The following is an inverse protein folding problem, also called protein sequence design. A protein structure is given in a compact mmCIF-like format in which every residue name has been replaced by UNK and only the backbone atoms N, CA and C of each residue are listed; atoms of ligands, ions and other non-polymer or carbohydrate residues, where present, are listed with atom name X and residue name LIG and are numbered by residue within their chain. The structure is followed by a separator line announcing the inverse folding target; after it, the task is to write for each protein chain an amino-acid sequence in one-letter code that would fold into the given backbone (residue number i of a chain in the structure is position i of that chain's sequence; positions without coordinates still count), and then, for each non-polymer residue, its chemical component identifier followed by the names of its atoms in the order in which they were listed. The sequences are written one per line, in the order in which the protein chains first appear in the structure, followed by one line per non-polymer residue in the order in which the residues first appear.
data_IF_747611011382
#
_entry.id   IF_747611011382
#
_cell.length_a   1.000
_cell.length_b   1.000
_cell.length_c   1.000
_cell.angle_alpha   90.00
_cell.angle_beta   90.00
_cell.angle_gamma   90.00
#
_symmetry.space_group_name_H-M   'P 1'
#
loop_
_entity.id
_entity.type
_entity.pdbx_description
1 polymer ?
#
# COMPACT_ATOMS: atom_id res chain seq x y z
N UNK A 1 9.37 7.46 9.63
CA UNK A 1 8.67 6.29 9.90
C UNK A 1 6.78 6.35 10.08
N UNK A 2 6.60 5.35 9.44
CA UNK A 2 4.89 5.29 8.96
C UNK A 2 4.24 6.48 10.30
N UNK A 3 4.23 6.14 11.33
CA UNK A 3 3.58 6.53 12.69
C UNK A 3 3.38 8.15 12.08
N UNK A 4 4.61 8.47 12.23
CA UNK A 4 4.80 10.42 11.82
C UNK A 4 4.33 10.76 10.65
N UNK A 5 4.35 9.73 9.28
CA UNK A 5 4.45 10.17 7.96
C UNK A 5 2.64 10.28 7.91
N UNK A 6 1.58 9.37 8.71
CA UNK A 6 0.61 9.52 8.37
C UNK A 6 -0.15 9.73 9.94
N UNK A 7 0.15 10.77 10.60
CA UNK A 7 -0.77 11.51 11.69
C UNK A 7 -0.27 10.56 12.95
N UNK A 8 -0.12 9.64 13.14
CA UNK A 8 -0.30 8.47 14.31
C UNK A 8 -1.10 8.87 15.72
N UNK A 9 -0.73 10.23 16.33
CA UNK A 9 -1.47 10.48 16.98
C UNK A 9 -3.12 10.96 16.83
N UNK A 10 -3.55 10.75 15.97
CA UNK A 10 -4.66 10.63 15.60
C UNK A 10 -5.39 9.77 15.17
N UNK A 11 -4.95 8.69 14.72
CA UNK A 11 -5.53 7.26 14.72
C UNK A 11 -6.22 6.76 15.15
N UNK A 12 -7.32 6.69 14.71
CA UNK A 12 -8.67 5.84 15.53
C UNK A 12 -8.16 4.90 16.63
N UNK A 13 -6.98 3.91 16.24
CA UNK A 13 -6.42 2.79 16.53
C UNK A 13 -5.04 2.97 16.48
N UNK A 14 -4.46 3.85 17.43
CA UNK A 14 -3.16 4.18 17.54
C UNK A 14 -2.23 3.57 18.05
N UNK A 15 -0.95 2.99 17.72
CA UNK A 15 0.36 2.78 17.99
C UNK A 15 0.49 3.02 19.81
N UNK A 16 1.14 1.91 20.50
CA UNK A 16 1.73 2.72 21.78
C UNK A 16 3.08 2.88 22.03
N UNK A 17 3.29 4.14 20.58
CA UNK A 17 4.84 4.79 21.09
C UNK A 17 4.62 5.32 21.92
N UNK A 18 6.02 5.11 22.49
CA UNK A 18 6.47 5.39 24.37
C UNK A 18 7.97 5.83 24.39
N UNK A 19 8.71 6.55 24.90
CA UNK A 19 10.25 7.63 25.04
C UNK A 19 10.90 5.84 25.72
N UNK A 20 10.24 4.51 26.09
CA UNK A 20 10.89 2.76 25.93
C UNK A 20 10.69 2.35 24.62
N UNK A 21 11.67 1.87 24.33
CA UNK A 21 11.74 1.11 23.10
C UNK A 21 10.94 0.21 22.88
N UNK A 22 9.24 0.45 22.21
CA UNK A 22 8.55 0.24 21.79
C UNK A 22 8.93 -0.77 20.52
N UNK A 23 8.25 -2.45 20.58
CA UNK A 23 8.27 -3.65 19.82
C UNK A 23 7.51 -3.79 18.72
N UNK A 24 7.45 -2.98 17.52
CA UNK A 24 5.70 -3.55 16.67
C UNK A 24 5.41 -5.22 17.05
N UNK A 25 6.80 -5.80 17.36
CA UNK A 25 5.86 -7.25 17.62
C UNK A 25 5.80 -7.69 18.49
N UNK A 26 6.05 -7.12 19.75
CA UNK A 26 6.10 -7.60 20.99
C UNK A 26 4.79 -6.63 21.70
N UNK A 27 4.66 -5.34 21.60
CA UNK A 27 3.44 -4.55 22.24
C UNK A 27 2.48 -4.34 21.62
N UNK A 28 1.74 -5.14 20.79
CA UNK A 28 0.32 -5.50 20.68
C UNK A 28 0.04 -4.26 19.56
N UNK A 29 1.15 -4.09 18.75
CA UNK A 29 0.84 -2.76 17.96
C UNK A 29 -0.74 -3.32 16.87
N UNK A 30 -1.72 -2.09 17.38
CA UNK A 30 -2.69 -2.44 16.50
C UNK A 30 -2.25 -2.62 14.94
N UNK A 31 -3.00 -3.79 14.17
CA UNK A 31 -2.98 -3.86 12.21
C UNK A 31 -1.46 -4.29 12.20
N UNK A 32 -0.30 -5.21 13.45
CA UNK A 32 0.70 -5.33 13.37
C UNK A 32 0.79 -6.96 13.29
N UNK A 33 0.79 -7.57 12.05
CA UNK A 33 1.53 -9.10 12.35
C UNK A 33 2.81 -8.91 12.24
N UNK A 34 3.57 -10.29 12.80
CA UNK A 34 4.60 -10.42 12.86
C UNK A 34 5.14 -12.32 12.73
N UNK A 35 5.95 -13.01 12.05
CA UNK A 35 6.23 -14.27 11.85
C UNK A 35 6.94 -14.50 13.21
N UNK A 36 7.37 -15.76 13.29
CA UNK A 36 8.22 -16.35 14.44
C UNK A 36 9.92 -15.26 14.54
N UNK A 37 10.25 -15.02 13.38
CA UNK A 37 11.63 -14.49 13.10
C UNK A 37 11.25 -12.77 13.67
N UNK A 38 10.41 -12.25 14.49
CA UNK A 38 10.01 -10.65 14.52
C UNK A 38 9.54 -10.14 13.46
N UNK A 39 9.37 -10.18 12.01
CA UNK A 39 9.52 -9.87 10.91
C UNK A 39 8.08 -9.69 10.83
N UNK A 40 7.66 -8.43 10.60
CA UNK A 40 6.30 -7.83 10.36
C UNK A 40 6.11 -8.26 8.97
N UNK A 41 4.83 -9.09 8.97
CA UNK A 41 4.14 -9.38 7.26
C UNK A 41 2.54 -9.30 7.54
N UNK A 42 1.91 -8.68 8.05
CA UNK A 42 0.73 -7.87 8.05
C UNK A 42 0.78 -6.70 8.58
N UNK A 43 0.14 -5.72 7.35
CA UNK A 43 0.16 -4.68 8.34
C UNK A 43 -1.06 -4.00 8.08
N UNK A 44 -2.22 -3.80 8.85
CA UNK A 44 -3.50 -3.73 8.76
C UNK A 44 -4.17 -2.46 9.40
N UNK A 45 -4.06 -1.11 8.33
CA UNK A 45 -4.45 -0.16 9.10
C UNK A 45 -5.70 0.28 8.48
N UNK A 46 -6.63 -0.42 8.11
CA UNK A 46 -7.54 -0.35 6.79
C UNK A 46 -8.83 0.95 8.03
N UNK A 47 -9.41 1.80 7.59
CA UNK A 47 -10.50 2.74 8.07
C UNK A 47 -9.86 3.13 9.43
N UNK A 48 -8.60 3.89 9.87
CA UNK A 48 -7.74 4.08 11.15
C UNK A 48 -7.33 5.19 11.15
N UNK A 49 -8.19 6.13 9.77
CA UNK A 49 -7.83 7.97 10.10
C UNK A 49 -6.57 8.14 9.18
N UNK A 50 -5.92 7.53 8.79
CA UNK A 50 -4.39 8.00 8.38
C UNK A 50 -4.43 9.11 7.58
N UNK A 51 -3.35 9.93 7.49
CA UNK A 51 -3.27 11.34 6.83
C UNK A 51 -1.89 11.18 6.34
N UNK A 52 -1.73 12.40 5.94
CA UNK A 52 -0.67 12.66 4.88
C UNK A 52 -0.05 11.70 4.11
N UNK A 53 1.21 11.13 4.29
CA UNK A 53 1.92 10.21 2.94
C UNK A 53 2.34 8.98 3.10
N UNK A 54 2.21 7.70 2.39
CA UNK A 54 3.55 6.66 2.41
C UNK A 54 4.66 6.85 2.08
N UNK A 55 5.67 6.52 3.44
CA UNK A 55 6.84 6.94 3.77
C UNK A 55 7.53 5.46 2.56
N UNK A 56 8.82 6.05 1.94
CA UNK A 56 9.68 5.24 1.32
C UNK A 56 10.06 4.31 1.87
N UNK A 57 10.30 4.32 3.30
CA UNK A 57 10.52 2.91 4.42
C UNK A 57 10.12 2.26 5.06
N UNK A 58 8.76 1.55 3.81
CA UNK A 58 8.22 0.89 3.89
C UNK A 58 9.03 -0.37 3.45
N UNK A 59 9.83 -0.16 2.38
CA UNK A 59 10.96 -0.59 1.45
C UNK A 59 11.50 -1.92 2.37
N UNK A 60 11.69 -1.13 3.71
CA UNK A 60 12.55 -2.19 4.69
C UNK A 60 11.49 -3.16 5.41
N UNK A 61 10.40 -3.23 5.07
CA UNK A 61 9.94 -4.91 5.91
C UNK A 61 9.75 -5.58 4.80
N UNK A 62 11.06 -6.45 4.11
CA UNK A 62 10.61 -7.51 3.10
C UNK A 62 10.17 -8.59 3.10
N UNK A 63 9.50 -9.01 4.41
CA UNK A 63 8.89 -9.57 4.84
C UNK A 63 7.40 -9.65 4.77
N UNK A 64 7.33 -8.15 4.26
CA UNK A 64 5.71 -7.81 4.14
C UNK A 64 4.66 -8.60 3.27
N UNK A 65 3.70 -9.26 3.53
CA UNK A 65 2.79 -10.12 2.57
C UNK A 65 1.43 -9.21 2.57
N UNK A 66 1.69 -8.68 3.43
CA UNK A 66 0.15 -7.74 3.20
C UNK A 66 0.23 -6.31 3.91
N UNK A 67 0.04 -5.08 2.84
CA UNK A 67 -0.18 -3.61 3.28
C UNK A 67 -1.81 -3.10 2.73
N UNK A 68 -2.37 -3.29 3.85
CA UNK A 68 -3.91 -2.61 3.75
C UNK A 68 -4.23 -0.97 4.47
N UNK A 69 -3.61 -0.27 3.92
CA UNK A 69 -4.13 1.14 4.32
C UNK A 69 -5.62 1.81 3.84
N UNK A 70 -6.45 1.11 3.24
CA UNK A 70 -7.48 1.16 2.59
C UNK A 70 -8.35 2.14 3.49
N UNK A 71 -9.41 2.97 2.76
CA UNK A 71 -10.58 3.98 3.65
C UNK A 71 -9.89 4.79 4.38
N UNK A 72 -8.73 5.79 4.31
CA UNK A 72 -8.22 6.14 5.26
C UNK A 72 -8.33 7.82 4.40
N UNK A 73 -7.54 8.46 4.94
CA UNK A 73 -7.56 9.80 4.03
C UNK A 73 -5.73 10.52 3.68
N UNK A 74 -5.00 9.50 3.15
CA UNK A 74 -3.83 9.36 2.54
C UNK A 74 -3.51 10.22 1.39
N UNK A 75 -2.29 11.04 1.23
CA UNK A 75 -2.37 12.16 0.18
C UNK A 75 -1.00 11.79 -0.19
N UNK A 76 -0.99 12.05 -1.40
CA UNK A 76 0.63 12.57 -2.51
C UNK A 76 0.76 11.15 -2.96
N UNK A 77 1.88 11.42 -3.20
CA UNK A 77 1.79 9.59 -3.95
C UNK A 77 2.61 8.79 -3.79
N UNK A 78 2.01 7.50 -4.72
CA UNK A 78 2.88 6.06 -4.14
C UNK A 78 4.19 6.09 -4.29
N UNK A 79 5.20 5.69 -3.37
CA UNK A 79 6.95 5.59 -3.26
C UNK A 79 6.95 4.22 -4.43
N UNK A 80 7.69 4.53 -5.41
CA UNK A 80 8.02 4.10 -5.99
C UNK A 80 9.03 2.47 -5.52
N UNK A 81 9.17 2.87 -4.28
CA UNK A 81 10.04 2.02 -3.28
C UNK A 81 9.04 0.44 -2.72
N UNK A 82 7.81 0.83 -2.63
CA UNK A 82 6.96 -0.03 -2.96
C UNK A 82 7.45 -1.31 -3.37
N UNK A 83 7.62 -1.18 -4.65
CA UNK A 83 7.76 -2.05 -5.53
C UNK A 83 9.18 -3.02 -6.05
N UNK A 84 9.66 -2.80 -4.32
CA UNK A 84 11.21 -3.84 -3.57
C UNK A 84 10.54 -4.78 -2.69
N UNK A 85 8.96 -4.78 -2.29
CA UNK A 85 8.30 -5.70 -1.45
C UNK A 85 8.59 -6.89 -2.03
N UNK A 86 9.04 -7.85 -2.31
CA UNK A 86 9.07 -8.87 -2.89
C UNK A 86 8.32 -10.13 -2.25
N UNK A 87 8.24 -10.34 -1.22
CA UNK A 87 7.29 -10.67 -0.32
C UNK A 87 5.93 -10.39 -0.50
N UNK A 88 5.25 -9.22 -1.02
CA UNK A 88 4.14 -8.59 -0.95
C UNK A 88 3.01 -9.59 -1.91
N UNK A 89 2.19 -10.08 -1.39
CA UNK A 89 1.05 -10.29 -1.71
C UNK A 89 -0.44 -10.13 -2.16
N UNK A 90 -0.56 -8.72 -1.08
CA UNK A 90 -1.98 -7.92 -1.22
C UNK A 90 -1.63 -6.56 -0.63
N UNK A 91 -1.95 -5.30 -1.34
CA UNK A 91 -1.82 -4.29 -1.44
C UNK A 91 -3.03 -3.53 -2.12
N UNK A 92 -3.25 -2.61 -0.65
CA UNK A 92 -4.54 -2.07 -0.56
C UNK A 92 -4.47 -0.95 -0.26
N UNK A 93 -4.68 -0.04 -1.31
CA UNK A 93 -4.64 1.38 -1.31
C UNK A 93 -5.87 2.40 -1.32
N UNK A 94 -7.62 1.48 -2.12
CA UNK A 94 -8.44 1.73 -2.08
C UNK A 94 -9.23 3.17 -1.29
N UNK A 95 -9.40 3.78 -1.47
CA UNK A 95 -10.69 4.44 -0.65
C UNK A 95 -9.68 5.48 -0.21
N UNK A 96 -8.56 6.49 -0.61
CA UNK A 96 -7.66 7.55 -0.47
C UNK A 96 -8.12 8.35 -1.20
N UNK A 97 -6.90 9.55 -1.21
CA UNK A 97 -6.69 11.20 -1.89
C UNK A 97 -5.47 10.76 -2.16
N UNK A 98 -4.91 9.45 -2.56
CA UNK A 98 -3.38 9.42 -3.29
C UNK A 98 -3.61 9.92 -5.01
N UNK A 99 -2.42 10.81 -4.99
CA UNK A 99 -2.55 11.70 -6.29
C UNK A 99 -1.32 11.25 -7.30
N UNK A 100 -0.99 11.62 -8.45
CA UNK A 100 0.30 11.51 -9.08
C UNK A 100 0.31 10.05 -10.10
N UNK A 101 1.10 9.99 -10.59
CA UNK A 101 1.01 8.31 -11.20
C UNK A 101 1.35 6.96 -11.13
N UNK A 102 0.55 6.50 -11.03
CA UNK A 102 0.64 4.78 -10.34
C UNK A 102 2.34 4.21 -10.15
N UNK A 103 2.99 4.09 -9.75
CA UNK A 103 4.44 3.54 -9.84
C UNK A 103 4.65 2.39 -10.32
N UNK A 104 5.03 2.44 -12.12
CA UNK A 104 5.16 1.35 -12.74
C UNK A 104 5.91 -0.30 -11.89
N UNK A 105 6.52 0.50 -11.05
CA UNK A 105 7.50 -0.55 -10.16
C UNK A 105 6.69 -1.79 -9.01
N UNK A 106 5.62 -1.01 -9.05
CA UNK A 106 4.46 -2.18 -8.48
C UNK A 106 3.72 -3.58 -9.46
N UNK A 107 4.40 -3.47 -10.54
CA UNK A 107 4.05 -4.24 -11.37
C UNK A 107 5.57 -5.74 -11.62
N UNK A 108 6.82 -5.03 -10.54
CA UNK A 108 7.83 -5.85 -10.33
C UNK A 108 7.67 -6.47 -9.23
N UNK A 109 6.43 -7.02 -8.15
CA UNK A 109 5.85 -7.72 -7.08
C UNK A 109 5.50 -8.94 -7.44
N UNK A 110 6.66 -10.12 -7.77
CA UNK A 110 6.31 -11.16 -8.50
C UNK A 110 5.79 -12.04 -7.50
N UNK A 111 5.31 -11.58 -6.24
CA UNK A 111 4.45 -12.47 -5.45
C UNK A 111 3.03 -11.87 -4.96
N UNK A 112 2.68 -10.63 -5.79
CA UNK A 112 1.43 -9.59 -5.87
C UNK A 112 -0.06 -10.92 -6.47
N UNK A 113 -0.60 -10.85 -5.69
CA UNK A 113 -2.27 -11.67 -6.15
C UNK A 113 -3.39 -10.44 -5.96
N UNK A 114 -3.42 -9.31 -5.21
CA UNK A 114 -4.34 -8.37 -4.98
C UNK A 114 -3.69 -7.17 -4.96
N UNK A 115 -3.95 -6.21 -6.30
CA UNK A 115 -4.13 -4.50 -6.00
C UNK A 115 -5.16 -3.79 -6.09
N UNK A 116 -5.49 -3.38 -5.33
CA UNK A 116 -6.59 -2.46 -4.89
C UNK A 116 -6.36 -0.72 -5.36
N UNK A 117 -6.55 -0.03 -6.06
CA UNK A 117 -6.23 1.11 -6.50
C UNK A 117 -7.65 2.62 -6.80
N UNK A 118 -9.02 1.79 -6.65
CA UNK A 118 -9.79 2.65 -7.02
C UNK A 118 -10.42 3.73 -5.79
N UNK A 119 -10.52 4.90 -6.24
CA UNK A 119 -11.77 5.35 -5.04
C UNK A 119 -10.19 6.59 -4.31
N UNK A 120 -9.59 7.08 -5.94
CA UNK A 120 -8.15 8.02 -5.33
C UNK A 120 -8.49 9.03 -6.43
N UNK A 121 -6.89 9.83 -6.13
CA UNK A 121 -6.97 11.04 -7.27
C UNK A 121 -5.87 10.49 -8.07
N UNK A 122 -5.89 9.43 -8.56
CA UNK A 122 -4.39 9.28 -9.43
C UNK A 122 -4.78 10.18 -10.72
N UNK A 123 -3.63 10.61 -11.47
CA UNK A 123 -3.23 10.73 -12.78
C UNK A 123 -3.59 9.59 -13.84
N UNK A 124 -3.95 9.79 -15.07
CA UNK A 124 -3.86 8.88 -15.92
C UNK A 124 -2.86 9.40 -16.56
N UNK A 125 -2.54 8.31 -17.83
CA UNK A 125 -2.76 6.61 -17.55
C UNK A 125 -2.31 5.97 -16.77
N UNK A 126 -2.92 5.01 -16.27
CA UNK A 126 -2.71 3.83 -15.69
C UNK A 126 -1.30 2.83 -16.37
N UNK A 127 -0.14 3.04 -16.02
CA UNK A 127 0.99 2.51 -16.60
C UNK A 127 0.51 0.74 -17.36
N UNK A 128 0.72 0.62 -18.55
CA UNK A 128 0.68 -0.56 -19.21
C UNK A 128 1.00 -1.79 -18.33
N UNK A 129 1.95 -1.96 -17.83
CA UNK A 129 2.48 -2.72 -16.79
C UNK A 129 1.21 -3.34 -16.01
N UNK A 130 1.32 -2.33 -15.44
CA UNK A 130 0.14 -2.12 -14.08
C UNK A 130 -0.98 -3.03 -14.85
N UNK A 131 -1.68 -2.61 -16.31
CA UNK A 131 -2.99 -3.42 -16.75
C UNK A 131 -2.56 -4.53 -17.13
N UNK A 132 -1.27 -4.63 -17.58
CA UNK A 132 -0.82 -6.23 -18.15
C UNK A 132 -1.09 -7.03 -16.75
N UNK A 133 -0.97 -6.82 -15.55
CA UNK A 133 -1.02 -7.47 -14.57
C UNK A 133 -2.44 -8.46 -14.47
N UNK A 134 -3.68 -7.52 -14.57
CA UNK A 134 -5.00 -8.02 -14.79
C UNK A 134 -5.11 -8.81 -15.80
N UNK A 135 -4.77 -8.31 -16.88
CA UNK A 135 -4.87 -9.43 -18.61
C UNK A 135 -4.03 -10.45 -18.48
N UNK A 136 -2.97 -10.70 -18.06
CA UNK A 136 -2.39 -12.15 -17.79
C UNK A 136 -3.30 -13.19 -16.87
N UNK A 137 -4.56 -12.38 -15.44
CA UNK A 137 -5.30 -13.09 -14.80
C UNK A 137 -4.36 -13.44 -13.77
N UNK A 138 -3.12 -13.42 -13.45
CA UNK A 138 -2.82 -13.83 -11.73
C UNK A 138 -2.94 -13.09 -10.49
N UNK A 139 -3.26 -11.75 -11.22
CA UNK A 139 -3.29 -10.67 -9.88
C UNK A 139 -4.87 -10.13 -10.17
N UNK A 140 -5.60 -10.12 -9.11
CA UNK A 140 -6.63 -9.22 -9.13
C UNK A 140 -6.54 -7.72 -8.64
N UNK A 141 -6.86 -7.15 -10.05
CA UNK A 141 -6.28 -5.69 -10.16
C UNK A 141 -7.46 -4.68 -9.80
N UNK A 142 -7.85 -3.80 -9.60
CA UNK A 142 -9.00 -2.89 -9.59
C UNK A 142 -8.39 -1.62 -9.70
N UNK A 143 -9.34 -0.14 -10.67
CA UNK A 143 -8.80 0.95 -10.18
C UNK A 143 -9.79 1.66 -10.88
N UNK A 144 -9.93 3.34 -10.78
CA UNK A 144 -11.18 4.19 -11.10
C UNK A 144 -10.93 3.77 -12.87
N UNK A 145 -12.48 3.43 -13.45
CA UNK A 145 -12.10 3.88 -14.93
C UNK A 145 -11.90 5.19 -15.71
N UNK A 146 -11.39 6.14 -14.89
CA UNK A 146 -10.63 7.27 -15.45
C UNK A 146 -9.22 6.88 -16.30
N UNK A 147 -8.47 5.84 -15.11
CA UNK A 147 -7.42 5.55 -15.23
C UNK A 147 -6.80 4.98 -16.66
N UNK A 148 -7.86 4.35 -17.08
CA UNK A 148 -7.62 3.32 -18.66
C UNK A 148 -6.79 3.83 -19.63
N UNK A 149 -5.85 2.93 -19.89
CA UNK A 149 -5.38 3.57 -21.11
C UNK A 149 -6.26 3.69 -22.15
N UNK A 150 -5.96 5.04 -22.65
CA UNK A 150 -6.96 5.80 -23.83
C UNK A 150 -6.94 4.59 -25.45
N UNK A 151 -5.98 3.51 -25.34
CA UNK A 151 -5.27 2.53 -26.59
C UNK A 151 -5.22 1.05 -26.08
N UNK A 152 -6.20 0.61 -26.08
CA UNK A 152 -6.37 -1.00 -26.00
C UNK A 152 -7.82 -1.11 -26.75
N UNK A 153 -8.77 -0.62 -27.25
CA UNK A 153 -9.89 -0.75 -28.24
C UNK A 153 -9.08 -0.75 -29.48
N UNK A 154 -8.13 -1.35 -29.91
CA UNK A 154 -7.97 -1.76 -31.29
C UNK A 154 -6.99 -3.17 -31.59
N UNK A 155 -7.66 -4.40 -31.06
CA UNK A 155 -7.68 -5.41 -32.24
C UNK A 155 -9.08 -6.77 -32.09
#
# INVERSE_FOLDING_TARGET
MLFWATGGPSWKQSWPISDVVSDPCRDNWYGVHCNCQGHIVLLRLANNGLTGYLPPAFARLSALEELDVSSNALTQSVPSTLGRLSALRVLRLDQNALTGLVPPSLSTLSSLEVLRLEGNAFSAPLPTAIYNLQVQGHVAVSWDAALTPMVLDAQ
#
